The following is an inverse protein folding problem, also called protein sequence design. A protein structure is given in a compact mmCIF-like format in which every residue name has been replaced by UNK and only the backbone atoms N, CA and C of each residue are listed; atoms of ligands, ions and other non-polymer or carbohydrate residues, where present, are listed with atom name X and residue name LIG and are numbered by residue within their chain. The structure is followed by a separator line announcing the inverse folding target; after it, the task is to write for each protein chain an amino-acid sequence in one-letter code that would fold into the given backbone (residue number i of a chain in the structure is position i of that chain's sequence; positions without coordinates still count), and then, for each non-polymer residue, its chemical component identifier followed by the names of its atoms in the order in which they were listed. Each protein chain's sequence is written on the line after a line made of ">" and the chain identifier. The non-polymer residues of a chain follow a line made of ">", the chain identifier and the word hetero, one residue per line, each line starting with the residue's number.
data_IF_711668114114
#
_entry.id   IF_711668114114
#
_cell.length_a   1.000
_cell.length_b   1.000
_cell.length_c   1.000
_cell.angle_alpha   90.00
_cell.angle_beta   90.00
_cell.angle_gamma   90.00
#
_symmetry.space_group_name_H-M   'P 1'
#
loop_
_entity.id
_entity.type
_entity.pdbx_description
1 polymer ?
#
# COMPACT_ATOMS: atom_id res chain seq x y z
N UNK A 1 8.99 -5.65 -5.40
CA UNK A 1 9.77 -7.33 -6.07
C UNK A 1 11.22 -7.46 -4.88
N UNK A 2 11.48 -8.91 -4.69
CA UNK A 2 12.46 -9.28 -4.54
C UNK A 2 12.95 -10.64 -4.21
N UNK A 3 13.49 -11.68 -3.99
CA UNK A 3 13.82 -12.85 -3.61
C UNK A 3 14.58 -13.16 -2.39
N UNK A 4 13.85 -14.40 -2.24
CA UNK A 4 13.98 -14.52 -0.72
C UNK A 4 15.70 -15.54 -0.43
N UNK A 5 16.18 -14.76 0.03
CA UNK A 5 17.93 -15.07 -0.03
C UNK A 5 18.38 -16.57 1.09
N UNK A 6 18.09 -15.99 2.51
CA UNK A 6 18.12 -16.95 3.07
C UNK A 6 16.29 -16.99 4.19
N UNK A 7 16.66 -17.36 5.32
CA UNK A 7 15.38 -17.36 6.14
C UNK A 7 15.34 -18.64 7.64
N UNK A 8 14.92 -18.17 9.13
CA UNK A 8 14.79 -19.34 9.71
C UNK A 8 13.76 -19.26 10.16
N UNK A 9 13.21 -20.64 10.21
CA UNK A 9 11.54 -20.73 11.25
C UNK A 9 11.39 -21.40 12.21
N UNK A 10 12.44 -22.44 12.36
CA UNK A 10 12.32 -23.98 13.43
C UNK A 10 12.25 -23.14 14.96
N UNK A 11 12.78 -21.60 15.00
CA UNK A 11 12.98 -21.29 16.85
C UNK A 11 11.70 -21.00 16.92
N UNK A 12 11.31 -21.74 18.26
CA UNK A 12 10.64 -21.66 19.34
C UNK A 12 10.28 -20.11 19.82
N UNK A 13 8.93 -19.89 19.83
CA UNK A 13 8.63 -18.55 20.26
C UNK A 13 8.67 -18.28 21.76
N UNK A 14 9.46 -17.04 22.10
CA UNK A 14 10.10 -16.76 24.22
C UNK A 14 8.78 -17.38 25.11
N UNK A 15 8.94 -17.96 25.72
CA UNK A 15 8.09 -18.49 26.84
C UNK A 15 7.62 -16.67 27.47
N UNK A 16 6.98 -16.30 28.49
CA UNK A 16 6.69 -15.37 29.07
C UNK A 16 8.08 -14.53 29.48
N UNK A 17 8.50 -13.80 29.47
CA UNK A 17 9.78 -12.92 30.44
C UNK A 17 10.69 -13.34 30.19
N UNK A 18 10.72 -14.01 29.31
CA UNK A 18 12.25 -14.98 28.35
C UNK A 18 13.02 -14.33 27.52
N UNK A 19 14.26 -14.54 27.00
CA UNK A 19 14.51 -14.09 25.47
C UNK A 19 15.74 -14.75 25.31
N UNK A 20 15.82 -15.53 24.00
CA UNK A 20 16.97 -16.17 23.48
C UNK A 20 17.57 -15.15 23.17
N UNK A 21 19.04 -15.05 23.87
CA UNK A 21 20.44 -13.94 23.96
C UNK A 21 21.23 -14.43 22.44
N UNK A 22 21.17 -15.91 21.78
CA UNK A 22 21.85 -16.51 21.25
C UNK A 22 21.54 -16.46 19.47
N UNK A 23 20.31 -16.53 19.57
CA UNK A 23 19.68 -16.49 18.21
C UNK A 23 18.90 -15.04 18.25
N UNK A 24 19.74 -13.42 17.91
CA UNK A 24 19.48 -12.60 18.03
C UNK A 24 17.82 -12.19 17.43
N UNK A 25 18.29 -12.57 16.29
CA UNK A 25 16.90 -12.59 14.94
C UNK A 25 15.75 -13.42 14.92
N UNK A 26 15.93 -14.12 16.05
CA UNK A 26 14.65 -15.25 16.27
C UNK A 26 14.77 -15.77 14.51
N UNK A 27 13.28 -16.18 14.19
CA UNK A 27 13.15 -16.38 12.74
C UNK A 27 12.95 -15.33 11.91
N UNK A 28 13.33 -15.33 10.58
CA UNK A 28 13.70 -14.46 10.28
C UNK A 28 13.66 -14.77 8.64
N UNK A 29 13.13 -13.33 7.56
CA UNK A 29 13.26 -13.96 6.39
C UNK A 29 14.17 -12.90 6.00
N UNK A 30 15.11 -13.38 4.74
CA UNK A 30 16.00 -12.10 3.96
C UNK A 30 15.39 -12.18 2.48
N UNK A 31 15.62 -11.03 2.08
CA UNK A 31 14.88 -10.75 1.07
C UNK A 31 15.78 -9.91 0.41
N UNK A 32 16.58 -10.50 -1.12
CA UNK A 32 16.86 -9.74 -1.87
C UNK A 32 16.07 -8.60 -2.58
N UNK A 33 16.10 -7.48 -2.90
CA UNK A 33 15.04 -6.46 -3.50
C UNK A 33 16.01 -6.32 -4.90
N UNK A 34 15.07 -6.36 -5.97
CA UNK A 34 15.69 -5.78 -7.36
C UNK A 34 16.45 -4.85 -7.22
N UNK A 35 16.43 -3.25 -6.38
CA UNK A 35 17.77 -2.07 -6.49
C UNK A 35 19.16 -2.99 -5.58
N UNK A 36 18.96 -4.06 -5.66
CA UNK A 36 20.26 -4.66 -4.57
C UNK A 36 20.32 -4.81 -3.67
N UNK A 37 19.70 -4.01 -3.01
CA UNK A 37 19.56 -4.13 -1.30
C UNK A 37 18.69 -4.86 -0.95
N UNK A 38 18.77 -5.38 0.96
CA UNK A 38 18.40 -6.35 1.33
C UNK A 38 17.17 -5.83 2.44
N UNK A 39 16.34 -6.61 2.36
CA UNK A 39 15.46 -6.33 3.32
C UNK A 39 14.89 -7.74 4.46
N UNK A 40 15.32 -7.84 5.56
CA UNK A 40 14.80 -8.60 6.90
C UNK A 40 14.26 -8.33 7.71
N UNK A 41 13.06 -8.92 7.94
CA UNK A 41 12.00 -9.23 8.88
C UNK A 41 12.57 -10.62 9.41
N UNK A 42 12.14 -9.97 10.89
CA UNK A 42 12.96 -10.87 12.07
C UNK A 42 11.58 -10.89 13.65
N UNK A 43 12.56 -11.85 14.07
CA UNK A 43 11.08 -12.18 15.20
C UNK A 43 10.14 -12.86 14.95
N UNK A 44 9.64 -13.47 13.23
CA UNK A 44 8.95 -14.01 12.80
C UNK A 44 8.15 -15.39 14.52
N UNK A 45 6.79 -15.83 14.29
CA UNK A 45 6.65 -16.60 14.58
C UNK A 45 6.83 -18.13 14.74
N UNK A 46 7.59 -19.06 15.02
CA UNK A 46 7.69 -20.23 15.11
C UNK A 46 6.34 -20.85 13.70
N UNK A 47 7.00 -21.98 13.03
CA UNK A 47 6.58 -22.32 11.49
C UNK A 47 5.53 -21.60 11.00
N UNK A 48 5.58 -20.19 10.98
CA UNK A 48 4.40 -18.89 10.49
C UNK A 48 4.93 -19.27 8.98
N UNK A 49 6.15 -18.61 8.47
CA UNK A 49 7.01 -18.52 7.20
C UNK A 49 6.56 -19.48 6.14
N UNK A 50 5.73 -18.79 5.26
CA UNK A 50 4.79 -19.06 4.20
C UNK A 50 5.48 -19.05 2.65
N UNK A 51 6.65 -19.14 2.89
CA UNK A 51 7.39 -18.50 1.52
C UNK A 51 9.07 -19.17 1.25
N UNK A 52 9.16 -19.89 0.65
CA UNK A 52 10.33 -20.66 0.25
C UNK A 52 11.49 -20.05 -0.40
N UNK A 53 12.99 -20.50 0.66
CA UNK A 53 14.18 -20.11 -0.06
C UNK A 53 14.01 -20.27 -2.16
N UNK A 54 14.77 -19.12 -2.35
CA UNK A 54 14.74 -18.56 -4.00
C UNK A 54 13.13 -18.43 -4.52
N UNK A 55 12.57 -18.25 -3.67
CA UNK A 55 11.26 -17.79 -4.16
C UNK A 55 11.23 -16.59 -4.41
N UNK A 56 10.27 -16.22 -5.66
CA UNK A 56 9.97 -14.76 -5.82
C UNK A 56 8.68 -13.90 -5.10
N UNK A 57 9.12 -13.05 -4.35
CA UNK A 57 8.08 -12.13 -3.48
C UNK A 57 7.56 -10.84 -4.16
N UNK A 58 6.06 -10.59 -3.96
CA UNK A 58 5.58 -9.46 -4.37
C UNK A 58 4.77 -8.51 -3.28
N UNK A 59 4.89 -6.93 -3.41
CA UNK A 59 4.35 -5.97 -2.27
C UNK A 59 2.71 -7.28 -2.16
N UNK A 60 1.93 -7.24 -0.83
CA UNK A 60 1.00 -7.16 -0.41
C UNK A 60 1.20 -8.99 -0.08
N UNK A 61 1.85 -9.94 -0.64
CA UNK A 61 1.86 -11.25 -0.56
C UNK A 61 2.46 -11.60 1.45
N UNK A 62 1.47 -12.36 1.94
CA UNK A 62 1.54 -12.85 3.17
C UNK A 62 2.58 -13.68 3.22
N UNK A 63 4.22 -13.08 4.00
CA UNK A 63 5.31 -13.87 4.42
C UNK A 63 5.15 -14.53 5.51
N UNK A 64 4.67 -14.09 6.22
CA UNK A 64 4.89 -14.68 7.95
C UNK A 64 3.80 -14.21 9.09
N UNK A 65 3.72 -14.69 10.17
CA UNK A 65 3.24 -14.08 11.24
C UNK A 65 3.90 -13.32 12.29
N UNK A 66 3.61 -12.32 12.66
CA UNK A 66 4.72 -11.71 14.08
C UNK A 66 4.60 -12.55 14.81
N UNK A 67 5.68 -12.79 15.91
CA UNK A 67 6.31 -13.75 16.57
C UNK A 67 6.82 -13.10 17.69
N UNK A 68 7.59 -13.46 18.41
CA UNK A 68 8.69 -13.12 19.43
C UNK A 68 9.79 -14.17 19.56
N UNK A 69 10.18 -14.45 18.75
CA UNK A 69 11.78 -15.44 18.70
C UNK A 69 12.59 -14.56 18.49
N UNK A 70 13.81 -15.30 19.52
CA UNK A 70 14.96 -14.34 19.14
C UNK A 70 15.23 -13.61 20.62
N UNK A 71 16.03 -12.25 20.03
CA UNK A 71 16.07 -11.21 21.36
C UNK A 71 15.14 -10.69 21.49
N UNK A 72 13.88 -10.80 21.45
CA UNK A 72 12.31 -9.84 21.27
C UNK A 72 11.40 -10.60 22.65
N UNK A 73 11.45 -9.43 23.47
CA UNK A 73 10.79 -8.80 25.08
C UNK A 73 9.76 -9.02 24.61
N UNK A 74 8.50 -9.24 23.47
CA UNK A 74 7.08 -8.79 23.34
C UNK A 74 7.51 -9.05 21.94
N UNK A 75 6.15 -9.45 21.39
CA UNK A 75 5.77 -9.90 20.12
C UNK A 75 5.30 -8.70 19.46
N UNK A 76 6.43 -8.94 18.58
CA UNK A 76 6.61 -7.39 17.74
C UNK A 76 7.23 -8.05 16.08
N UNK A 77 7.37 -7.11 15.17
CA UNK A 77 8.01 -7.22 13.93
C UNK A 77 9.50 -6.27 13.94
N UNK A 78 10.67 -6.80 14.09
CA UNK A 78 11.67 -6.08 13.69
C UNK A 78 11.85 -6.28 11.88
N UNK A 79 12.06 -5.39 11.88
CA UNK A 79 12.45 -4.83 10.28
C UNK A 79 13.57 -3.46 9.97
N UNK A 80 14.45 -3.90 8.82
CA UNK A 80 15.60 -3.14 7.94
C UNK A 80 15.85 -3.77 7.15
N UNK A 81 16.33 -2.40 6.20
CA UNK A 81 17.18 -2.21 5.06
C UNK A 81 18.70 -2.96 5.09
N UNK A 82 19.44 -3.51 5.05
CA UNK A 82 21.03 -3.76 4.84
C UNK A 82 21.36 -3.45 3.13
N UNK A 83 22.41 -2.85 3.38
CA UNK A 83 23.86 -3.60 2.03
C UNK A 83 24.22 -4.30 1.27
N UNK A 84 24.85 -5.59 2.21
CA UNK A 84 24.76 -7.05 1.56
C UNK A 84 24.06 -7.71 2.42
N UNK A 85 24.73 -9.04 2.11
CA UNK A 85 23.66 -10.19 2.80
C UNK A 85 24.52 -10.62 4.32
N UNK A 86 25.72 -9.94 5.01
CA UNK A 86 26.16 -10.52 5.67
C UNK A 86 25.12 -9.70 6.73
N UNK A 87 25.25 -10.46 8.09
CA UNK A 87 24.16 -10.54 9.68
C UNK A 87 25.27 -8.73 10.11
N UNK A 88 26.76 -8.29 9.64
CA UNK A 88 27.24 -7.54 10.09
C UNK A 88 27.10 -5.86 9.35
N UNK A 89 26.33 -6.09 7.96
CA UNK A 89 25.96 -4.98 6.91
C UNK A 89 24.87 -3.87 7.71
N UNK A 90 26.14 -2.69 7.15
CA UNK A 90 25.44 -1.40 7.51
C UNK A 90 24.42 -1.37 6.81
N UNK A 91 23.07 -0.74 7.87
CA UNK A 91 21.99 -0.35 7.28
C UNK A 91 21.78 0.62 6.46
N UNK A 92 20.58 0.67 5.48
CA UNK A 92 20.58 1.53 4.74
C UNK A 92 19.23 2.25 4.71
N UNK A 93 18.76 3.49 5.09
CA UNK A 93 17.51 4.30 4.98
C UNK A 93 16.42 3.84 3.93
N UNK A 94 15.28 3.93 3.83
CA UNK A 94 14.20 3.53 3.62
C UNK A 94 12.95 4.17 3.93
N UNK A 95 11.81 4.08 3.23
CA UNK A 95 10.68 4.77 3.50
C UNK A 95 9.45 4.20 3.56
N UNK A 96 8.50 3.76 3.77
CA UNK A 96 7.12 3.59 3.23
C UNK A 96 6.37 4.04 2.09
N UNK A 97 5.76 3.31 2.05
CA UNK A 97 4.63 3.92 0.59
C UNK A 97 3.31 3.57 1.00
N UNK A 98 2.28 4.81 0.69
CA UNK A 98 1.10 4.41 0.65
C UNK A 98 0.57 4.34 2.32
N UNK A 99 0.64 5.40 3.29
CA UNK A 99 0.52 5.22 4.77
C UNK A 99 -0.17 5.92 4.33
N UNK A 100 -1.27 6.41 5.78
CA UNK A 100 -2.31 7.56 6.28
C UNK A 100 -1.26 7.63 7.92
N UNK A 101 -1.10 9.05 7.44
CA UNK A 101 -0.06 9.29 9.15
C UNK A 101 -1.59 9.57 9.97
N UNK A 102 -1.47 9.20 11.18
CA UNK A 102 -2.23 10.04 12.43
C UNK A 102 -1.74 10.89 12.69
N UNK A 103 -2.25 12.43 12.81
CA UNK A 103 -1.82 13.69 13.27
C UNK A 103 -2.09 13.55 14.85
N UNK A 104 -1.14 13.52 15.79
CA UNK A 104 -1.64 13.62 17.21
C UNK A 104 -1.61 15.15 17.93
N UNK A 105 -3.33 15.59 18.15
CA UNK A 105 -3.27 16.43 19.02
C UNK A 105 -3.37 18.20 18.17
N UNK A 106 -4.26 18.41 17.23
CA UNK A 106 -4.60 19.86 16.90
C UNK A 106 -4.90 19.96 15.73
N UNK A 107 -6.10 19.25 15.17
CA UNK A 107 -7.03 19.13 13.93
C UNK A 107 -5.97 19.54 12.77
N UNK A 108 -5.92 18.67 11.95
CA UNK A 108 -5.36 18.28 10.77
C UNK A 108 -6.30 16.63 10.36
N UNK A 109 -6.63 16.46 9.75
CA UNK A 109 -7.58 15.03 8.51
C UNK A 109 -6.30 14.23 8.07
N UNK A 110 -6.45 13.17 8.71
CA UNK A 110 -5.67 11.87 8.35
C UNK A 110 -5.42 12.20 6.88
N UNK A 111 -3.57 12.58 7.05
CA UNK A 111 -2.98 12.23 5.82
C UNK A 111 -2.19 11.22 4.64
N UNK A 112 -2.69 11.10 3.88
CA UNK A 112 -2.19 10.17 3.00
C UNK A 112 -0.57 10.63 2.47
N UNK A 113 0.15 9.66 2.61
CA UNK A 113 1.45 10.18 2.18
C UNK A 113 2.16 8.65 1.08
N UNK A 114 2.50 9.26 0.21
CA UNK A 114 3.28 8.01 -1.23
C UNK A 114 4.54 8.06 -0.50
N UNK A 115 5.40 8.60 0.10
CA UNK A 115 6.68 8.66 0.59
C UNK A 115 6.80 8.91 2.03
N UNK A 116 7.16 7.80 3.24
CA UNK A 116 6.88 8.40 4.46
C UNK A 116 7.67 7.69 5.29
N UNK A 117 8.61 8.06 5.68
CA UNK A 117 9.87 7.89 7.07
C UNK A 117 9.75 8.23 8.22
N UNK A 118 9.38 7.49 9.06
CA UNK A 118 8.57 7.66 9.84
C UNK A 118 9.55 8.18 10.72
N UNK A 119 9.26 9.60 11.74
CA UNK A 119 10.34 9.55 13.17
C UNK A 119 9.54 8.57 14.49
N UNK A 120 10.98 8.90 15.61
CA UNK A 120 11.06 8.22 16.62
C UNK A 120 9.23 8.29 17.42
N UNK A 121 8.37 7.51 17.60
CA UNK A 121 7.15 7.74 18.37
C UNK A 121 6.05 7.96 17.20
N UNK A 122 6.65 7.93 16.17
CA UNK A 122 5.37 8.39 15.18
C UNK A 122 4.29 7.37 14.85
N UNK A 123 3.08 7.68 14.66
CA UNK A 123 2.33 6.49 14.61
C UNK A 123 1.11 6.66 13.14
N UNK A 124 1.18 5.55 12.09
CA UNK A 124 0.76 5.57 11.10
C UNK A 124 0.36 4.61 11.04
N UNK A 125 -0.64 4.36 9.89
CA UNK A 125 -2.00 3.14 9.62
C UNK A 125 -1.76 3.00 7.97
N UNK A 126 -1.73 1.44 7.45
CA UNK A 126 -2.43 1.85 6.06
C UNK A 126 -3.99 2.50 5.81
N UNK A 127 -3.80 2.48 4.22
CA UNK A 127 -5.24 3.26 3.96
C UNK A 127 -6.10 2.43 4.45
N UNK A 128 -7.44 2.35 4.56
CA UNK A 128 -8.55 2.23 4.61
C UNK A 128 -9.12 1.28 3.25
N UNK A 129 -9.33 0.50 2.65
CA UNK A 129 -9.88 0.76 1.31
C UNK A 129 -11.41 0.49 1.68
N UNK A 130 -12.18 1.12 1.19
CA UNK A 130 -13.88 1.28 1.34
C UNK A 130 -14.08 0.39 -0.17
N UNK A 131 -14.36 -0.81 -0.06
CA UNK A 131 -14.83 -1.75 -1.03
C UNK A 131 -16.18 -1.17 -1.86
N UNK A 132 -16.81 -0.19 -1.45
CA UNK A 132 -17.77 -0.11 -2.22
C UNK A 132 -17.24 1.14 -3.27
N UNK A 133 -16.57 2.02 -2.90
CA UNK A 133 -15.87 2.78 -3.58
C UNK A 133 -14.79 2.45 -4.68
N UNK A 134 -13.82 1.36 -4.07
CA UNK A 134 -13.06 0.67 -5.26
C UNK A 134 -13.86 -0.24 -6.25
N UNK A 135 -15.19 -0.96 -6.00
CA UNK A 135 -16.21 -1.09 -7.16
C UNK A 135 -16.55 0.04 -7.49
N UNK A 136 -17.26 0.52 -7.03
CA UNK A 136 -17.79 1.62 -7.98
C UNK A 136 -16.74 2.35 -8.89
N UNK A 137 -15.30 2.32 -8.62
CA UNK A 137 -14.35 3.75 -9.01
C UNK A 137 -13.45 2.46 -10.15
N UNK A 138 -14.06 1.13 -10.16
CA UNK A 138 -13.63 0.17 -11.16
C UNK A 138 -14.12 0.55 -12.45
N UNK A 139 -13.07 1.12 -13.65
CA UNK A 139 -13.35 1.86 -14.62
C UNK A 139 -12.55 1.22 -15.85
N UNK A 140 -13.34 -0.29 -16.00
CA UNK A 140 -13.13 -0.87 -16.80
C UNK A 140 -13.50 0.04 -18.60
N UNK A 141 -12.54 -0.47 -19.43
CA UNK A 141 -12.70 -0.13 -20.61
C UNK A 141 -14.21 -0.17 -21.53
N UNK A 142 -14.63 0.90 -21.94
CA UNK A 142 -16.66 0.53 -22.55
C UNK A 142 -17.22 0.74 -21.00
N UNK A 143 -16.69 1.08 -19.84
CA UNK A 143 -17.60 1.14 -18.43
C UNK A 143 -18.08 1.95 -18.68
N UNK A 144 -19.34 2.24 -18.10
CA UNK A 144 -19.87 3.42 -17.84
C UNK A 144 -20.76 3.49 -16.51
N UNK A 145 -21.32 4.43 -15.93
CA UNK A 145 -21.49 4.88 -14.86
C UNK A 145 -22.54 6.32 -14.49
N UNK A 146 -23.55 5.54 -14.84
CA UNK A 146 -24.83 5.97 -14.91
C UNK A 146 -25.47 7.03 -13.22
N UNK A 147 -25.56 8.75 -12.79
CA UNK A 147 -25.86 8.94 -11.70
C UNK A 147 -27.10 9.78 -11.51
N UNK A 148 -27.91 9.43 -10.61
CA UNK A 148 -29.01 10.65 -10.27
C UNK A 148 -28.43 11.78 -9.47
N UNK A 149 -28.37 12.93 -10.02
CA UNK A 149 -27.16 14.07 -9.35
C UNK A 149 -28.85 14.95 -9.24
N UNK A 150 -28.47 15.22 -8.09
CA UNK A 150 -29.62 15.95 -7.25
C UNK A 150 -28.89 17.74 -7.08
N UNK A 151 -29.02 18.84 -7.57
CA UNK A 151 -28.83 19.65 -7.39
C UNK A 151 -29.54 20.73 -7.06
N UNK A 152 -29.50 21.31 -5.94
CA UNK A 152 -30.23 22.09 -4.98
C UNK A 152 -31.44 21.37 -4.15
N UNK A 153 -32.64 22.23 -4.11
CA UNK A 153 -33.94 21.45 -3.69
C UNK A 153 -34.60 21.26 -4.97
N UNK A 154 -34.47 19.95 -4.92
CA UNK A 154 -35.91 19.16 -5.75
C UNK A 154 -35.77 18.95 -7.43
N UNK A 155 -34.47 19.80 -7.68
CA UNK A 155 -34.07 19.47 -9.08
C UNK A 155 -33.18 18.15 -9.02
N UNK A 156 -33.51 16.77 -10.07
CA UNK A 156 -33.24 15.98 -9.83
C UNK A 156 -32.49 15.87 -12.23
N UNK A 157 -31.34 15.57 -12.13
CA UNK A 157 -30.71 15.31 -13.47
C UNK A 157 -29.88 13.57 -13.20
N UNK A 158 -30.36 13.40 -14.70
CA UNK A 158 -29.47 12.28 -15.24
C UNK A 158 -28.26 12.67 -15.64
N UNK A 159 -27.25 11.95 -15.56
CA UNK A 159 -25.83 12.16 -15.81
C UNK A 159 -25.08 10.63 -15.81
N UNK A 160 -23.75 10.95 -16.82
CA UNK A 160 -23.27 9.90 -17.17
C UNK A 160 -22.12 9.85 -17.30
N UNK A 161 -20.87 8.82 -17.14
CA UNK A 161 -19.75 9.16 -17.30
C UNK A 161 -19.27 7.83 -18.34
N UNK A 162 -18.50 7.96 -18.90
CA UNK A 162 -18.13 6.87 -19.86
C UNK A 162 -16.41 6.28 -19.54
N UNK A 163 -15.27 5.29 -20.24
CA UNK A 163 -14.60 4.93 -19.98
C UNK A 163 -14.11 4.52 -21.55
N UNK A 164 -13.51 5.82 -21.79
CA UNK A 164 -12.73 5.33 -23.50
C UNK A 164 -11.68 5.50 -23.03
N UNK A 165 -10.98 4.73 -24.34
CA UNK A 165 -9.27 4.49 -24.28
C UNK A 165 -8.60 4.77 -25.62
N UNK A 166 -7.35 5.93 -26.06
CA UNK A 166 -7.20 5.75 -27.23
C UNK A 166 -6.19 5.05 -27.85
N UNK A 167 -5.62 5.30 -29.18
CA UNK A 167 -4.76 4.65 -30.24
C UNK A 167 -3.28 4.33 -29.47
N UNK A 168 -3.09 4.80 -28.56
CA UNK A 168 -1.68 4.46 -27.21
C UNK A 168 -2.10 4.03 -26.03
N UNK A 169 -3.09 4.12 -25.68
CA UNK A 169 -3.74 2.86 -24.95
C UNK A 169 -3.99 4.25 -23.67
N UNK A 170 -4.29 5.09 -23.27
CA UNK A 170 -4.38 6.05 -22.41
C UNK A 170 -5.90 6.16 -22.23
N UNK A 171 -6.01 5.76 -20.64
CA UNK A 171 -7.62 5.73 -20.15
C UNK A 171 -8.25 7.35 -20.02
N UNK A 172 -9.26 7.15 -20.39
CA UNK A 172 -9.69 8.94 -20.05
C UNK A 172 -11.38 8.76 -19.84
N UNK A 173 -11.58 9.49 -19.04
CA UNK A 173 -13.29 9.26 -18.33
C UNK A 173 -13.78 10.44 -18.92
N UNK A 174 -15.01 10.17 -19.72
CA UNK A 174 -15.93 10.95 -20.72
C UNK A 174 -17.27 11.23 -19.87
N UNK A 175 -17.78 12.24 -19.75
CA UNK A 175 -19.18 12.99 -19.45
C UNK A 175 -20.07 12.88 -20.38
N UNK A 176 -21.42 12.71 -20.54
CA UNK A 176 -22.21 12.93 -21.42
C UNK A 176 -22.30 14.03 -22.27
N UNK A 177 -21.70 15.08 -21.35
CA UNK A 177 -21.64 16.51 -21.95
C UNK A 177 -20.37 16.96 -22.86
N UNK A 178 -19.31 15.90 -22.96
CA UNK A 178 -17.95 15.93 -23.89
C UNK A 178 -17.09 16.65 -23.01
N UNK A 179 -17.44 16.59 -21.42
CA UNK A 179 -16.18 17.17 -20.65
C UNK A 179 -14.90 15.64 -20.50
N UNK A 180 -13.97 15.73 -20.42
CA UNK A 180 -12.94 14.42 -20.30
C UNK A 180 -11.90 14.73 -19.30
N UNK A 181 -11.53 13.73 -18.88
CA UNK A 181 -9.91 13.65 -17.85
C UNK A 181 -9.36 12.70 -18.13
N UNK A 182 -8.17 12.54 -18.40
CA UNK A 182 -6.70 11.61 -18.46
C UNK A 182 -6.99 10.50 -16.77
N UNK A 183 -7.06 9.41 -16.92
CA UNK A 183 -6.45 8.96 -15.30
C UNK A 183 -5.82 7.90 -15.73
N UNK A 184 -4.97 7.60 -14.07
CA UNK A 184 -4.54 6.64 -13.95
C UNK A 184 -4.85 5.67 -13.03
N UNK A 185 -5.04 4.08 -12.61
CA UNK A 185 -5.51 3.79 -11.95
C UNK A 185 -4.81 2.40 -11.15
N UNK A 186 -3.75 1.97 -10.19
CA UNK A 186 -3.89 0.94 -9.55
C UNK A 186 -4.63 0.39 -8.06
N UNK A 187 -4.70 -0.98 -7.29
CA UNK A 187 -5.05 -0.93 -6.22
C UNK A 187 -5.09 -0.13 -5.27
N UNK A 188 -4.25 1.03 -5.02
CA UNK A 188 -4.30 1.81 -4.21
C UNK A 188 -5.27 3.59 -4.34
N UNK A 189 -5.00 3.91 -5.85
CA UNK A 189 -5.30 4.84 -6.19
C UNK A 189 -5.60 5.04 -7.51
N UNK A 190 -6.77 5.97 -7.38
CA UNK A 190 -6.93 6.87 -8.84
C UNK A 190 -6.36 7.64 -9.42
N UNK A 191 -6.01 8.31 -10.12
CA UNK A 191 -5.78 9.98 -10.09
C UNK A 191 -5.82 10.54 -11.45
N UNK A 192 -6.87 11.35 -11.12
CA UNK A 192 -7.17 12.13 -12.79
C UNK A 192 -6.32 13.33 -13.25
N UNK A 193 -5.81 13.56 -14.51
CA UNK A 193 -4.93 14.19 -15.22
C UNK A 193 -5.46 14.45 -16.32
N UNK A 194 -4.74 15.71 -16.60
CA UNK A 194 -5.42 16.54 -17.82
C UNK A 194 -6.75 16.84 -18.31
N UNK A 195 -7.36 17.31 -17.36
CA UNK A 195 -8.94 17.68 -17.70
C UNK A 195 -8.87 18.44 -18.80
N UNK A 196 -10.16 18.09 -20.26
CA UNK A 196 -10.20 18.77 -21.31
C UNK A 196 -11.87 18.97 -21.91
N UNK A 197 -11.86 19.64 -22.57
CA UNK A 197 -13.34 19.41 -23.26
C UNK A 197 -14.49 20.89 -22.38
N UNK A 198 -15.78 20.77 -22.35
CA UNK A 198 -16.67 22.02 -21.94
C UNK A 198 -16.29 21.95 -20.18
N UNK A 199 -17.00 23.15 -19.93
CA UNK A 199 -17.61 23.09 -18.40
C UNK A 199 -18.47 22.33 -18.30
N UNK A 200 -18.03 21.57 -17.10
CA UNK A 200 -19.03 20.78 -16.43
C UNK A 200 -18.41 20.36 -14.96
N UNK A 201 -20.14 20.82 -14.06
CA UNK A 201 -20.02 20.95 -12.69
C UNK A 201 -20.15 19.44 -12.08
N UNK A 202 -20.45 18.97 -12.71
CA UNK A 202 -20.98 17.37 -12.12
C UNK A 202 -19.55 16.68 -12.36
N UNK A 203 -18.96 16.71 -13.96
CA UNK A 203 -17.52 15.91 -13.49
C UNK A 203 -16.74 16.48 -13.04
N UNK A 204 -16.31 18.05 -12.68
CA UNK A 204 -15.34 18.36 -12.39
C UNK A 204 -15.37 18.37 -10.87
N UNK A 205 -17.08 17.78 -9.85
CA UNK A 205 -16.85 17.89 -8.63
C UNK A 205 -16.51 15.77 -8.38
N UNK A 206 -17.33 15.10 -9.35
CA UNK A 206 -16.57 14.00 -9.46
C UNK A 206 -15.12 13.67 -9.27
N UNK A 207 -14.23 14.35 -10.35
CA UNK A 207 -12.87 14.36 -10.34
C UNK A 207 -12.26 14.96 -9.26
N UNK A 208 -12.62 15.34 -8.31
CA UNK A 208 -12.06 16.24 -7.10
C UNK A 208 -12.74 15.61 -6.03
N UNK A 209 -13.88 14.49 -5.75
CA UNK A 209 -14.42 13.80 -4.83
C UNK A 209 -13.08 12.77 -4.18
#
# INVERSE_FOLDING_TARGET
>A
FGVVVAMESGLADNPPSQMDLANVWGNYILIRLDCGAYLKLAHLKQDSIRVELLSRVVPGQTLALCGNTGRSPQPHLHMHVQKEIDVSSSTLPFHLTSVVRRVVAGEQEPLYTLNFRPEENESFSTPQINTALKKGLNLPIGGKLDFDVVEGIGRSSKRSLSVEVDLSGQFSLVSDRGARACFASNDELIAFYNRTGPDDVFFDCFLLS
#
